data_IF_892880904318
#
_entry.id   IF_892880904318
#
_cell.length_a   1.000
_cell.length_b   1.000
_cell.length_c   1.000
_cell.angle_alpha   90.00
_cell.angle_beta   90.00
_cell.angle_gamma   90.00
#
_symmetry.space_group_name_H-M   'P 1'
#
loop_
_entity.id
_entity.type
_entity.pdbx_description
1 polymer ?
#
# COMPACT_ATOMS: atom_id res chain seq x y z
N UNK A 1 18.11 -13.29 10.59
CA UNK A 1 16.86 -11.78 10.43
C UNK A 1 15.86 -11.35 9.60
N UNK A 2 15.35 -11.11 9.61
CA UNK A 2 14.72 -10.21 8.42
C UNK A 2 14.93 -9.16 8.16
N UNK A 3 15.26 -7.77 7.21
CA UNK A 3 15.43 -7.25 6.82
C UNK A 3 14.58 -5.89 7.78
N UNK A 4 13.27 -6.34 8.13
CA UNK A 4 12.31 -5.85 9.05
C UNK A 4 12.69 -6.37 10.53
N UNK A 5 13.01 -6.89 10.39
CA UNK A 5 13.46 -7.22 12.02
C UNK A 5 15.02 -5.95 12.45
N UNK A 6 15.67 -6.18 11.54
CA UNK A 6 17.08 -5.38 11.48
C UNK A 6 16.44 -3.54 11.47
N UNK A 7 15.94 -3.12 10.64
CA UNK A 7 15.24 -2.26 10.51
C UNK A 7 14.44 -1.63 11.56
N UNK A 8 13.80 -2.50 12.25
CA UNK A 8 13.11 -1.99 13.41
C UNK A 8 14.05 -1.96 14.75
N UNK A 9 15.30 -3.15 14.62
CA UNK A 9 16.20 -2.67 15.94
C UNK A 9 16.73 -1.56 15.49
N UNK A 10 16.89 -0.92 14.65
CA UNK A 10 17.84 0.26 14.46
C UNK A 10 16.85 1.49 14.71
N UNK A 11 15.63 1.56 14.73
CA UNK A 11 15.07 2.22 15.63
C UNK A 11 14.29 2.76 16.27
N UNK A 12 14.10 1.44 17.25
CA UNK A 12 14.40 1.05 18.69
C UNK A 12 15.52 1.27 19.42
N UNK A 13 16.63 1.50 19.07
CA UNK A 13 18.05 2.23 19.57
C UNK A 13 17.91 3.48 19.67
N UNK A 14 17.26 4.79 19.05
CA UNK A 14 17.21 5.65 18.88
C UNK A 14 16.19 6.39 19.66
N UNK A 15 15.41 5.87 20.47
CA UNK A 15 14.46 6.09 21.51
C UNK A 15 14.17 5.06 22.66
N UNK A 16 15.05 6.15 23.95
CA UNK A 16 14.93 5.36 24.93
C UNK A 16 13.56 5.18 25.93
N UNK A 17 12.51 6.09 25.56
CA UNK A 17 11.11 5.57 26.23
C UNK A 17 9.98 5.22 25.60
N UNK A 18 9.12 4.79 25.72
CA UNK A 18 7.97 4.00 24.92
C UNK A 18 7.11 5.62 24.68
N UNK A 19 6.89 6.34 24.89
CA UNK A 19 6.72 7.51 24.55
C UNK A 19 7.12 8.06 22.99
N UNK A 20 8.64 8.15 23.07
CA UNK A 20 9.25 8.16 21.75
C UNK A 20 9.13 7.14 21.10
N UNK A 21 8.83 5.98 21.30
CA UNK A 21 8.53 4.86 20.55
C UNK A 21 7.20 4.88 19.77
N UNK A 22 6.27 5.35 20.48
CA UNK A 22 5.09 5.28 19.98
C UNK A 22 5.05 6.89 18.68
N UNK A 23 5.72 7.79 19.06
CA UNK A 23 5.49 9.07 18.22
C UNK A 23 6.46 8.61 16.75
N UNK A 24 7.91 8.02 16.97
CA UNK A 24 8.21 7.44 16.05
C UNK A 24 7.94 6.49 15.32
N UNK A 25 6.72 5.65 15.55
CA UNK A 25 6.01 5.06 14.49
C UNK A 25 4.79 6.26 13.97
N UNK A 26 4.18 6.80 14.88
CA UNK A 26 3.20 7.33 14.24
C UNK A 26 3.93 8.65 12.91
N UNK A 27 5.15 8.95 12.98
CA UNK A 27 5.99 9.92 12.21
C UNK A 27 5.90 8.96 10.93
N UNK A 28 6.49 7.89 11.48
CA UNK A 28 6.40 7.04 10.14
C UNK A 28 5.33 6.41 9.25
N UNK A 29 3.89 6.42 10.10
CA UNK A 29 3.16 6.45 9.70
C UNK A 29 2.50 7.33 8.50
N UNK A 30 2.91 8.64 9.04
CA UNK A 30 2.49 10.17 8.39
C UNK A 30 4.14 10.11 7.20
N UNK A 31 5.19 9.60 7.25
CA UNK A 31 6.02 9.94 6.55
C UNK A 31 5.54 8.90 5.08
N UNK A 32 4.50 7.80 5.22
CA UNK A 32 4.64 6.65 4.59
C UNK A 32 3.19 7.40 3.30
N UNK A 33 2.46 7.83 4.43
CA UNK A 33 1.39 8.72 3.58
C UNK A 33 1.39 9.47 2.56
N UNK A 34 2.32 10.64 3.00
CA UNK A 34 2.75 11.22 2.27
C UNK A 34 3.82 10.82 1.49
N UNK A 35 4.34 9.67 1.28
CA UNK A 35 5.27 9.08 0.59
C UNK A 35 4.76 8.47 -0.86
N UNK A 36 3.25 8.07 -0.52
CA UNK A 36 2.62 7.46 -1.38
C UNK A 36 1.64 8.94 -2.07
N UNK A 37 1.78 9.75 -1.80
CA UNK A 37 1.12 11.03 -2.17
C UNK A 37 2.15 11.61 -3.26
N UNK A 38 3.41 11.64 -2.92
CA UNK A 38 4.43 11.91 -4.15
C UNK A 38 4.73 10.45 -4.68
N UNK A 39 4.63 9.33 -4.79
CA UNK A 39 4.93 8.42 -5.38
C UNK A 39 3.37 8.59 -6.66
N UNK A 40 2.61 8.83 -6.45
CA UNK A 40 0.92 9.30 -7.13
C UNK A 40 1.43 10.56 -7.91
N UNK A 41 2.09 11.71 -7.64
CA UNK A 41 2.52 13.12 -7.79
C UNK A 41 3.32 12.60 -9.15
N UNK A 42 4.81 11.89 -8.51
CA UNK A 42 5.69 11.47 -9.69
C UNK A 42 5.12 10.84 -10.90
N UNK A 43 4.17 9.65 -10.41
CA UNK A 43 3.62 9.26 -11.91
C UNK A 43 2.78 9.81 -12.66
N UNK A 44 1.92 10.89 -11.96
CA UNK A 44 1.59 12.08 -12.83
C UNK A 44 2.15 13.16 -13.98
N UNK A 45 3.58 13.51 -13.16
CA UNK A 45 4.43 14.03 -13.72
C UNK A 45 5.14 13.31 -15.03
N UNK A 46 5.53 12.26 -14.84
CA UNK A 46 6.18 11.04 -15.78
C UNK A 46 5.07 10.72 -16.61
N UNK A 47 3.85 10.35 -16.52
CA UNK A 47 2.70 10.46 -17.62
C UNK A 47 2.89 11.46 -18.72
N UNK A 48 3.31 12.49 -18.29
CA UNK A 48 3.07 13.98 -19.16
C UNK A 48 4.34 14.15 -19.62
N UNK A 49 5.35 14.12 -19.00
CA UNK A 49 7.03 14.37 -19.50
C UNK A 49 7.63 13.26 -20.18
N UNK A 50 7.16 12.24 -20.64
CA UNK A 50 7.94 10.54 -20.91
C UNK A 50 7.40 10.68 -22.60
N UNK A 51 7.89 11.25 -23.51
CA UNK A 51 7.23 10.96 -24.50
C UNK A 51 7.06 9.48 -25.45
N UNK A 52 5.90 9.51 -25.70
CA UNK A 52 5.58 7.78 -26.31
C UNK A 52 5.34 7.09 -25.31
N UNK A 53 5.20 5.82 -25.75
CA UNK A 53 5.54 4.25 -24.69
C UNK A 53 5.72 4.53 -23.56
N UNK A 54 7.38 5.60 -23.51
CA UNK A 54 7.94 5.78 -22.43
C UNK A 54 7.16 6.17 -21.10
N UNK A 55 5.83 6.97 -21.55
CA UNK A 55 5.04 7.29 -20.79
C UNK A 55 4.46 6.26 -19.69
N UNK A 56 4.22 4.92 -20.06
CA UNK A 56 3.76 3.29 -19.10
C UNK A 56 4.91 3.17 -18.29
N UNK A 57 6.23 4.02 -18.71
CA UNK A 57 7.73 2.98 -17.47
C UNK A 57 6.89 4.21 -16.29
N UNK A 58 6.38 5.52 -17.25
CA UNK A 58 5.78 6.31 -15.40
C UNK A 58 4.76 5.70 -13.88
N UNK A 59 3.97 4.53 -14.99
CA UNK A 59 3.30 3.63 -13.61
C UNK A 59 4.60 3.10 -12.83
N UNK A 60 5.19 3.00 -13.16
CA UNK A 60 6.24 1.82 -12.09
C UNK A 60 6.29 2.65 -10.64
N UNK A 61 6.41 3.70 -10.64
CA UNK A 61 6.40 4.80 -9.92
C UNK A 61 4.89 4.52 -8.64
N UNK A 62 3.77 3.93 -8.89
CA UNK A 62 2.64 3.63 -8.34
C UNK A 62 2.79 2.10 -7.96
N UNK A 63 3.94 1.43 -8.21
CA UNK A 63 4.35 -0.25 -7.51
C UNK A 63 5.10 0.46 -6.11
N UNK A 64 5.71 0.64 -5.35
CA UNK A 64 6.40 1.05 -4.13
C UNK A 64 4.87 1.34 -3.61
N UNK A 65 3.50 1.94 -3.78
CA UNK A 65 2.52 1.87 -3.05
C UNK A 65 1.90 0.49 -2.63
N UNK A 66 1.56 -0.47 -3.38
CA UNK A 66 1.32 -1.44 -3.90
C UNK A 66 1.89 -2.55 -2.78
N UNK A 67 3.63 -2.30 -3.40
CA UNK A 67 4.67 -3.39 -2.65
C UNK A 67 4.79 -3.04 -1.14
N UNK A 68 4.79 -1.54 -0.42
CA UNK A 68 5.45 -1.82 0.94
C UNK A 68 3.88 -2.18 1.76
N UNK A 69 3.09 -1.84 1.49
CA UNK A 69 1.82 -2.10 2.15
C UNK A 69 1.08 -3.47 2.00
N UNK A 70 1.55 -4.63 0.82
CA UNK A 70 1.63 -6.13 0.63
C UNK A 70 2.66 -6.74 1.78
N UNK A 71 4.06 -5.75 1.88
CA UNK A 71 5.27 -6.53 2.73
C UNK A 71 4.90 -6.14 4.20
N UNK A 72 4.33 -5.13 4.50
CA UNK A 72 4.00 -4.67 6.01
C UNK A 72 2.90 -5.48 6.57
N UNK A 73 1.89 -5.61 5.61
CA UNK A 73 0.52 -7.28 5.70
C UNK A 73 1.58 -7.82 6.34
N UNK A 74 2.03 -8.51 5.31
CA UNK A 74 2.86 -9.91 5.67
C UNK A 74 3.67 -9.97 6.83
N UNK A 75 3.82 -9.15 7.08
CA UNK A 75 5.28 -8.86 7.93
C UNK A 75 4.22 -9.30 9.50
N UNK A 76 3.16 -7.82 9.60
CA UNK A 76 2.23 -7.79 10.88
C UNK A 76 1.29 -8.82 11.36
N UNK A 77 0.94 -9.68 10.09
CA UNK A 77 0.15 -10.94 10.05
C UNK A 77 1.18 -12.01 11.19
N UNK A 78 2.60 -12.14 11.12
CA UNK A 78 3.55 -13.09 11.79
C UNK A 78 3.01 -13.01 13.53
N UNK A 79 2.80 -11.24 13.93
CA UNK A 79 2.82 -11.08 15.28
C UNK A 79 1.83 -10.88 16.00
N UNK A 80 0.66 -10.30 14.80
CA UNK A 80 -0.88 -10.10 15.10
C UNK A 80 -1.54 -10.18 13.96
N UNK A 81 -3.05 -10.61 14.60
CA UNK A 81 -3.92 -10.70 13.45
C UNK A 81 -3.87 -8.89 13.13
N UNK A 82 -4.69 -8.83 11.98
CA UNK A 82 -4.78 -7.78 10.81
C UNK A 82 -5.85 -6.85 11.52
N UNK A 83 -5.37 -5.32 11.08
CA UNK A 83 -6.01 -4.44 11.98
C UNK A 83 -7.06 -4.06 11.48
N UNK A 84 -8.12 -3.59 12.08
CA UNK A 84 -9.58 -3.56 11.45
C UNK A 84 -8.81 -2.00 9.99
N UNK A 85 -9.75 -2.34 8.60
CA UNK A 85 -9.73 -1.56 7.76
C UNK A 85 -10.19 -0.02 8.20
N UNK A 86 -8.96 0.36 8.22
CA UNK A 86 -9.15 2.39 7.89
C UNK A 86 -10.05 3.06 6.16
N UNK A 87 -11.70 2.93 6.31
CA UNK A 87 -11.63 3.55 5.43
C UNK A 87 -10.98 4.72 4.87
N UNK A 88 -11.31 4.69 3.38
CA UNK A 88 -10.61 5.95 3.32
C UNK A 88 -11.77 6.64 3.42
N UNK A 89 -11.11 8.23 3.38
CA UNK A 89 -12.07 9.11 3.18
C UNK A 89 -13.08 9.49 2.17
N UNK A 90 -14.24 10.01 2.22
CA UNK A 90 -14.94 10.17 0.54
C UNK A 90 -13.72 11.17 -0.03
N UNK A 91 -13.36 12.58 0.12
CA UNK A 91 -12.27 13.24 -0.10
C UNK A 91 -11.14 12.90 -0.53
N UNK A 92 -10.31 11.57 -0.04
CA UNK A 92 -9.28 10.66 -0.66
C UNK A 92 -9.71 9.44 -1.56
N UNK A 93 -10.98 9.66 -1.53
CA UNK A 93 -10.78 8.41 -2.79
C UNK A 93 -11.45 9.41 -4.22
N UNK A 94 -12.12 10.83 -3.50
CA UNK A 94 -12.38 11.72 -4.95
C UNK A 94 -11.22 12.08 -5.48
N UNK A 95 -9.69 12.51 -4.30
CA UNK A 95 -8.90 13.00 -5.21
C UNK A 95 -8.05 11.31 -5.64
N UNK A 96 -7.57 10.86 -5.07
CA UNK A 96 -7.28 9.22 -6.07
C UNK A 96 -7.77 8.91 -7.31
N UNK A 97 -8.78 9.38 -7.29
CA UNK A 97 -9.44 9.49 -8.52
C UNK A 97 -9.26 10.36 -10.03
N UNK A 98 -9.50 11.32 -9.59
CA UNK A 98 -8.57 12.28 -10.20
C UNK A 98 -7.29 12.99 -10.07
N UNK A 99 -6.66 12.14 -9.63
CA UNK A 99 -5.08 11.96 -9.85
C UNK A 99 -4.90 10.61 -11.32
N UNK A 100 -5.90 9.89 -11.03
CA UNK A 100 -5.79 8.49 -11.40
C UNK A 100 -6.07 8.59 -12.85
N UNK A 101 -7.11 9.68 -13.03
CA UNK A 101 -7.70 10.42 -14.74
C UNK A 101 -6.92 10.94 -15.17
N UNK A 102 -5.94 11.92 -14.24
CA UNK A 102 -4.71 12.50 -15.27
C UNK A 102 -3.72 11.75 -15.32
N UNK A 103 -3.47 10.65 -14.82
CA UNK A 103 -2.03 10.01 -15.40
C UNK A 103 -2.62 9.34 -16.64
N UNK A 104 -4.04 8.54 -16.42
CA UNK A 104 -4.43 8.11 -17.73
C UNK A 104 -4.37 8.75 -18.86
N UNK A 105 -4.95 10.06 -18.92
CA UNK A 105 -4.74 11.33 -19.61
C UNK A 105 -3.35 11.71 -20.54
N UNK A 106 -2.86 11.61 -19.34
CA UNK A 106 -1.15 11.90 -19.69
C UNK A 106 -0.82 10.70 -20.57
N UNK A 107 -1.04 9.66 -20.24
CA UNK A 107 -0.35 8.46 -20.85
C UNK A 107 -0.96 8.38 -22.53
N UNK A 108 -2.13 8.85 -22.55
CA UNK A 108 -2.79 9.01 -23.62
C UNK A 108 -2.75 9.71 -24.63
N UNK A 109 -2.68 11.09 -23.48
CA UNK A 109 -1.74 12.48 -24.72
C UNK A 109 -0.33 11.70 -25.43
N UNK A 110 0.52 11.03 -24.58
CA UNK A 110 1.85 10.78 -25.35
C UNK A 110 1.84 9.51 -26.62
N UNK A 111 0.79 8.51 -26.16
CA UNK A 111 1.35 7.27 -27.21
C UNK A 111 -0.51 7.00 -27.97
N UNK A 112 -0.92 8.29 -27.97
CA UNK A 112 -2.75 8.42 -28.62
C UNK A 112 -3.68 7.30 -27.89
N UNK A 113 -4.85 8.15 -28.20
CA UNK A 113 -6.36 7.41 -27.05
C UNK A 113 -6.09 6.13 -28.61
N UNK A 114 -6.39 4.13 -27.44
CA UNK A 114 -6.68 3.21 -27.70
C UNK A 114 -7.84 3.67 -28.97
N UNK A 115 -7.71 2.65 -29.54
CA UNK A 115 -8.77 2.53 -30.67
C UNK A 115 -10.25 1.44 -29.42
N UNK A 116 -9.92 0.80 -28.22
CA UNK A 116 -10.54 0.43 -27.59
C UNK A 116 -10.48 1.20 -25.80
N UNK A 117 -11.15 2.60 -25.60
CA UNK A 117 -10.99 2.74 -24.23
C UNK A 117 -10.69 1.99 -23.15
N UNK A 118 -11.82 0.99 -23.04
CA UNK A 118 -12.20 -0.27 -21.97
C UNK A 118 -10.52 -1.49 -22.27
N UNK A 119 -9.87 -1.41 -22.78
CA UNK A 119 -8.46 -1.99 -22.78
C UNK A 119 -7.80 -1.60 -21.56
N UNK A 120 -7.78 -0.33 -21.26
CA UNK A 120 -6.69 0.58 -20.26
C UNK A 120 -7.71 0.30 -18.80
N UNK A 121 -9.11 0.71 -18.98
CA UNK A 121 -9.83 1.10 -18.38
C UNK A 121 -10.28 -0.14 -17.15
N UNK A 122 -10.68 -1.46 -17.70
CA UNK A 122 -10.69 -2.63 -17.38
C UNK A 122 -9.52 -3.16 -16.30
N UNK A 123 -8.31 -3.34 -16.45
CA UNK A 123 -7.43 -3.39 -15.75
C UNK A 123 -6.91 -2.52 -14.86
N UNK A 124 -7.21 -1.21 -14.92
CA UNK A 124 -7.04 -0.03 -13.60
C UNK A 124 -8.44 -0.13 -13.18
N UNK A 125 -9.81 -0.39 -13.24
CA UNK A 125 -10.83 -0.62 -12.58
C UNK A 125 -10.64 -1.63 -11.72
N UNK A 126 -10.22 -3.02 -12.34
CA UNK A 126 -10.02 -4.26 -12.15
C UNK A 126 -9.07 -4.81 -10.77
N UNK A 127 -8.15 -3.59 -10.89
CA UNK A 127 -6.61 -3.45 -9.69
C UNK A 127 -7.25 -2.67 -8.45
N UNK A 128 -8.38 -1.89 -8.86
CA UNK A 128 -8.67 -0.73 -7.67
C UNK A 128 -10.17 -1.45 -7.01
N UNK A 129 -11.01 -2.04 -7.37
CA UNK A 129 -11.57 -2.47 -7.27
C UNK A 129 -11.22 -4.38 -6.40
N UNK A 130 -10.12 -5.08 -7.39
CA UNK A 130 -9.62 -6.04 -6.52
C UNK A 130 -8.86 -5.91 -5.01
N UNK A 131 -7.86 -4.26 -4.86
CA UNK A 131 -7.68 -4.18 -4.22
C UNK A 131 -8.91 -4.23 -3.12
N UNK A 132 -9.78 -3.10 -3.36
CA UNK A 132 -11.42 -3.24 -2.46
C UNK A 132 -11.59 -4.15 -1.92
N UNK A 133 -12.23 -4.89 -2.88
CA UNK A 133 -12.47 -6.71 -2.41
C UNK A 133 -11.33 -7.40 -1.45
N UNK A 134 -10.43 -7.31 -2.22
CA UNK A 134 -8.97 -8.18 -0.88
C UNK A 134 -9.61 -7.46 0.53
N UNK A 135 -9.23 -5.73 0.72
CA UNK A 135 -9.41 -5.51 1.89
C UNK A 135 -11.00 -5.71 2.55
N UNK A 136 -11.72 -5.72 2.15
CA UNK A 136 -13.39 -6.14 2.23
C UNK A 136 -13.48 -7.71 2.77
N UNK A 137 -12.45 -8.37 1.95
CA UNK A 137 -12.81 -9.67 2.70
C UNK A 137 -11.57 -9.69 3.78
N UNK A 138 -10.48 -8.80 4.35
CA UNK A 138 -9.61 -9.02 5.22
C UNK A 138 -10.53 -9.29 6.37
N UNK A 139 -11.56 -7.93 7.01
CA UNK A 139 -12.05 -7.89 7.56
C UNK A 139 -12.82 -9.86 8.03
N UNK A 140 -13.24 -10.24 6.81
CA UNK A 140 -13.83 -11.61 7.55
C UNK A 140 -13.03 -12.50 7.74
N UNK A 141 -11.84 -12.50 7.62
CA UNK A 141 -10.51 -13.39 7.69
C UNK A 141 -10.25 -12.94 8.71
N UNK A 142 -10.33 -11.69 9.89
CA UNK A 142 -9.58 -11.16 11.10
C UNK A 142 -9.62 -12.56 12.07
N UNK A 143 -11.16 -13.38 12.19
CA UNK A 143 -11.16 -14.35 12.71
C UNK A 143 -10.89 -15.15 12.85
N UNK A 144 -10.64 -15.75 11.21
CA UNK A 144 -9.28 -17.07 11.24
C UNK A 144 -7.99 -16.59 11.25
N UNK A 145 -7.87 -15.39 11.29
CA UNK A 145 -6.17 -14.72 11.28
C UNK A 145 -5.81 -15.06 13.33
N UNK A 146 -6.99 -14.80 13.94
CA UNK A 146 -6.90 -15.00 15.07
C UNK A 146 -6.49 -16.49 15.75
N UNK A 147 -7.89 -16.95 14.93
CA UNK A 147 -7.73 -18.97 15.71
C UNK A 147 -5.75 -19.26 15.22
N UNK A 148 -5.40 -18.91 13.75
CA UNK A 148 -4.38 -19.33 13.39
C UNK A 148 -3.33 -19.07 14.30
N UNK A 149 -3.05 -17.98 14.87
CA UNK A 149 -2.28 -16.94 15.63
C UNK A 149 -2.41 -17.77 17.01
N UNK A 150 -3.67 -18.20 17.77
CA UNK A 150 -4.07 -18.83 18.83
C UNK A 150 -3.60 -20.25 18.73
N UNK A 151 -3.73 -20.91 17.95
CA UNK A 151 -3.22 -22.29 17.46
C UNK A 151 -1.45 -22.25 17.15
N UNK A 152 -0.85 -21.03 17.22
CA UNK A 152 0.50 -21.10 16.67
C UNK A 152 0.98 -20.72 18.10
N UNK A 153 0.39 -20.13 19.21
CA UNK A 153 0.93 -19.48 20.56
C UNK A 153 0.41 -20.13 21.64
N UNK A 154 -0.28 -21.29 21.46
CA UNK A 154 -1.09 -21.64 22.54
C UNK A 154 -0.29 -22.63 23.36
N UNK A 155 -0.73 -23.13 24.09
CA UNK A 155 -0.03 -23.84 25.48
C UNK A 155 1.12 -24.62 25.12
N UNK A 156 1.14 -25.10 24.03
CA UNK A 156 2.31 -26.31 23.79
C UNK A 156 3.77 -25.65 23.53
N UNK A 157 3.78 -24.10 23.98
CA UNK A 157 5.35 -23.56 23.17
C UNK A 157 6.02 -22.86 24.53
N UNK A 158 5.48 -23.47 26.20
CA UNK A 158 5.95 -23.58 27.42
C UNK A 158 6.64 -24.62 28.07
N UNK A 159 6.43 -25.85 27.22
CA UNK A 159 7.69 -26.67 27.44
C UNK A 159 8.55 -27.30 26.53
N UNK A 160 9.77 -26.55 26.69
CA UNK A 160 11.05 -27.28 26.10
C UNK A 160 12.10 -26.42 26.11
#
# INVERSE_FOLDING_TARGET
MSYADFAIKQHERLVDDEFERAMLHKSSTVALAYNDWLCLGSAVILAWILPGYYSLAGLIAIAPITFSRLIGIQWLRRFTPRPRYLAPSKWEIILQVIIFAAIVVGVFHNIGWPKDPFSFILPASGGLLGTYYAYKRSEARREEDRKALDRKLGPDSTED
#
